data_IF_832550153530
#
_entry.id   IF_832550153530
#
_cell.length_a   1.000
_cell.length_b   1.000
_cell.length_c   1.000
_cell.angle_alpha   90.00
_cell.angle_beta   90.00
_cell.angle_gamma   90.00
#
_symmetry.space_group_name_H-M   'P 1'
#
loop_
_entity.id
_entity.type
_entity.pdbx_description
1 polymer ?
#
# COMPACT_ATOMS: atom_id res chain seq x y z
N UNK A 1 27.51 2.76 1.95
CA UNK A 1 26.85 2.32 1.47
C UNK A 1 24.81 2.07 1.47
N UNK A 2 23.79 2.62 1.51
CA UNK A 2 22.31 1.68 1.76
C UNK A 2 22.55 0.45 0.73
N UNK A 3 21.59 -0.31 1.26
CA UNK A 3 21.13 -1.39 0.35
C UNK A 3 19.61 -1.82 0.37
N UNK A 4 19.08 -1.37 -0.33
CA UNK A 4 17.47 -1.13 -0.58
C UNK A 4 17.12 -2.41 -1.69
N UNK A 5 15.87 -3.77 -0.90
CA UNK A 5 15.35 -4.44 -1.62
C UNK A 5 14.35 -4.70 -1.59
N UNK A 6 13.66 -4.70 -2.76
CA UNK A 6 12.48 -4.80 -2.81
C UNK A 6 11.92 -6.55 -3.05
N UNK A 7 11.22 -6.98 -2.64
CA UNK A 7 10.99 -8.64 -2.33
C UNK A 7 9.34 -8.81 -1.85
N UNK A 8 8.76 -10.61 -1.89
CA UNK A 8 7.75 -11.04 -1.70
C UNK A 8 8.01 -11.32 -0.17
N UNK A 9 6.67 -10.89 0.27
CA UNK A 9 6.82 -10.56 1.73
C UNK A 9 6.16 -12.23 2.11
N UNK A 10 7.23 -12.58 3.67
CA UNK A 10 7.34 -14.23 3.86
C UNK A 10 6.60 -14.29 5.28
N UNK A 11 6.42 -15.51 6.29
CA UNK A 11 5.72 -15.00 6.71
C UNK A 11 7.08 -14.80 8.35
N UNK A 12 8.29 -15.22 7.79
CA UNK A 12 9.13 -14.31 8.77
C UNK A 12 9.28 -12.52 9.05
N UNK A 13 8.78 -11.67 8.17
CA UNK A 13 8.22 -10.99 8.56
C UNK A 13 6.93 -10.12 9.29
N UNK A 14 6.32 -11.09 9.52
CA UNK A 14 5.15 -10.79 10.05
C UNK A 14 5.45 -9.94 11.09
N UNK A 15 6.20 -10.61 11.88
CA UNK A 15 6.44 -9.89 13.01
C UNK A 15 6.98 -8.65 12.93
N UNK A 16 7.59 -7.89 12.56
CA UNK A 16 8.58 -6.43 11.55
C UNK A 16 7.11 -6.02 10.69
N UNK A 17 6.45 -6.48 10.11
CA UNK A 17 5.12 -5.65 9.42
C UNK A 17 4.07 -5.13 10.69
N UNK A 18 3.98 -6.40 11.40
CA UNK A 18 2.83 -5.92 12.16
C UNK A 18 3.26 -4.70 13.29
N UNK A 19 4.29 -4.46 13.86
CA UNK A 19 5.28 -3.38 14.60
C UNK A 19 5.29 -2.08 13.81
N UNK A 20 5.51 -2.28 12.34
CA UNK A 20 5.82 -1.18 11.68
C UNK A 20 4.34 -0.41 11.15
N UNK A 21 3.24 -1.27 11.24
CA UNK A 21 1.86 -0.97 11.01
C UNK A 21 1.29 -0.50 12.47
N UNK A 22 1.28 -0.86 13.37
CA UNK A 22 0.94 -0.67 14.56
C UNK A 22 1.23 0.74 14.97
N UNK A 23 2.35 0.84 14.34
CA UNK A 23 3.08 2.08 14.77
C UNK A 23 3.25 3.52 14.19
N UNK A 24 2.01 3.34 12.68
CA UNK A 24 2.24 4.12 11.49
C UNK A 24 0.97 4.63 11.60
N UNK A 25 0.72 6.58 10.89
CA UNK A 25 -0.25 6.49 10.63
C UNK A 25 -0.39 6.66 9.11
N UNK A 26 -1.56 6.10 8.73
CA UNK A 26 -3.17 6.77 9.20
C UNK A 26 -3.58 6.09 10.07
N UNK A 27 -2.72 4.51 9.45
CA UNK A 27 -3.89 3.07 10.55
C UNK A 27 -3.75 3.15 12.00
N UNK A 28 -2.85 4.35 12.90
CA UNK A 28 -3.08 4.45 14.24
C UNK A 28 -3.82 5.37 14.46
N UNK A 29 -4.25 6.22 13.85
CA UNK A 29 -4.95 7.45 13.95
C UNK A 29 -6.29 7.10 13.72
N UNK A 30 -6.71 5.55 12.93
CA UNK A 30 -8.01 5.24 12.19
C UNK A 30 -8.16 3.95 13.58
N UNK A 31 -7.29 3.66 14.40
CA UNK A 31 -7.84 2.69 15.57
C UNK A 31 -7.41 1.57 14.99
N UNK A 32 -6.74 0.89 14.53
CA UNK A 32 -6.17 -0.22 14.20
C UNK A 32 -4.70 -0.51 15.24
N UNK A 33 -4.89 -1.80 15.58
CA UNK A 33 -3.86 -2.18 16.72
C UNK A 33 -3.00 -3.18 16.05
N UNK A 34 -1.88 -3.52 16.87
CA UNK A 34 -1.01 -4.69 16.60
C UNK A 34 -2.07 -6.27 16.22
N UNK A 35 -2.57 -6.05 17.13
CA UNK A 35 -3.39 -7.23 16.72
C UNK A 35 -4.51 -7.25 15.50
N UNK A 36 -4.85 -6.50 15.34
CA UNK A 36 -5.71 -6.36 13.82
C UNK A 36 -4.76 -6.94 12.80
N UNK A 37 -3.60 -6.24 12.76
CA UNK A 37 -2.31 -6.85 11.92
C UNK A 37 -2.07 -7.96 11.97
N UNK A 38 -1.91 -8.13 13.14
CA UNK A 38 -1.28 -9.86 13.32
C UNK A 38 -2.25 -10.76 12.67
N UNK A 39 -4.04 -10.15 13.17
CA UNK A 39 -4.86 -10.74 12.58
C UNK A 39 -4.93 -11.40 10.65
N UNK A 40 -4.17 -10.13 10.50
CA UNK A 40 -4.72 -9.68 8.94
C UNK A 40 -3.85 -10.66 8.27
N UNK A 41 -2.69 -10.66 8.94
CA UNK A 41 -1.32 -11.70 8.42
C UNK A 41 -1.26 -12.96 8.94
N UNK A 42 -2.30 -13.58 9.58
CA UNK A 42 -2.01 -14.71 9.91
C UNK A 42 -3.22 -15.32 9.61
N UNK A 43 -3.15 -16.70 8.57
CA UNK A 43 -1.92 -17.06 7.41
C UNK A 43 -2.00 -15.56 6.67
N UNK A 44 -1.01 -15.49 5.62
CA UNK A 44 -0.59 -14.11 4.73
C UNK A 44 -1.76 -14.32 3.86
N UNK A 45 -2.28 -13.05 3.62
CA UNK A 45 -3.37 -13.34 2.85
C UNK A 45 -3.61 -13.47 1.67
N UNK A 46 -4.43 -14.43 1.38
CA UNK A 46 -4.58 -15.47 -0.15
C UNK A 46 -5.45 -14.49 -0.62
N UNK A 47 -5.06 -14.40 -2.32
CA UNK A 47 -5.90 -13.77 -3.28
C UNK A 47 -5.23 -12.77 -3.43
N UNK A 48 -3.53 -12.45 -2.92
CA UNK A 48 -3.00 -11.12 -2.95
C UNK A 48 -1.88 -11.62 -3.03
N UNK A 49 -1.18 -10.36 -3.29
CA UNK A 49 0.37 -10.32 -3.41
C UNK A 49 1.12 -9.12 -2.21
N UNK A 50 2.18 -10.07 -1.34
CA UNK A 50 2.44 -9.01 -0.42
C UNK A 50 3.89 -8.82 -0.70
N UNK A 51 4.74 -7.97 -0.59
CA UNK A 51 5.98 -7.29 -0.72
C UNK A 51 6.31 -5.95 0.55
N UNK A 52 7.68 -6.87 0.50
CA UNK A 52 7.94 -5.86 1.81
C UNK A 52 9.55 -5.33 1.16
N UNK A 53 9.96 -4.27 1.76
CA UNK A 53 10.87 -3.30 1.27
C UNK A 53 11.95 -3.54 2.06
N UNK A 54 13.48 -4.36 2.34
CA UNK A 54 14.35 -4.12 3.13
C UNK A 54 15.15 -2.52 3.32
N UNK A 55 15.56 -2.22 4.11
CA UNK A 55 16.85 -1.05 3.97
C UNK A 55 17.70 -1.64 4.88
N UNK A 56 19.11 -2.33 4.24
CA UNK A 56 20.54 -2.64 5.05
C UNK A 56 19.80 -3.94 6.43
N UNK A 57 19.23 -4.79 5.69
CA UNK A 57 18.41 -6.25 6.13
C UNK A 57 17.46 -6.02 7.18
N UNK A 58 16.75 -4.46 6.92
CA UNK A 58 15.54 -4.07 8.32
C UNK A 58 14.35 -4.23 7.47
N UNK A 59 13.18 -4.47 7.93
CA UNK A 59 11.93 -4.77 7.27
C UNK A 59 11.67 -2.90 6.89
N UNK A 60 11.50 -2.07 5.73
CA UNK A 60 11.13 -0.68 6.13
C UNK A 60 9.66 -0.21 5.61
N UNK A 61 8.98 -1.24 4.96
CA UNK A 61 7.77 -0.75 4.06
C UNK A 61 7.06 -2.57 3.86
N UNK A 62 5.55 -1.89 3.80
CA UNK A 62 4.96 -3.28 3.12
C UNK A 62 3.75 -2.60 2.06
N UNK A 63 3.60 -3.51 1.31
CA UNK A 63 2.36 -3.45 0.02
C UNK A 63 2.28 -3.95 -0.14
N UNK A 64 0.57 -4.73 -0.03
CA UNK A 64 -0.83 -5.73 -0.17
C UNK A 64 -1.80 -5.21 -1.57
N UNK A 65 -1.43 -6.16 -2.37
CA UNK A 65 -2.45 -5.99 -3.62
C UNK A 65 -3.13 -7.41 -3.84
N UNK A 66 -4.32 -6.93 -4.20
CA UNK A 66 -5.59 -7.95 -3.90
C UNK A 66 -5.72 -7.47 -5.32
N UNK A 67 -6.07 -8.77 -5.92
CA UNK A 67 -6.47 -9.26 -7.35
C UNK A 67 -8.60 -9.20 -7.63
N UNK A 68 -8.07 -8.75 -9.11
CA UNK A 68 -9.44 -9.29 -9.20
C UNK A 68 -10.39 -8.02 -8.49
N UNK A 69 -10.08 -6.56 -9.13
CA UNK A 69 -10.99 -5.46 -9.18
C UNK A 69 -11.46 -5.09 -9.80
N UNK A 70 -12.19 -4.12 -10.17
CA UNK A 70 -13.00 -3.20 -11.08
C UNK A 70 -11.79 -3.29 -12.75
N UNK A 71 -11.85 -4.38 -12.90
CA UNK A 71 -10.94 -4.90 -13.99
C UNK A 71 -9.52 -4.43 -13.86
N UNK A 72 -8.54 -5.06 -12.70
CA UNK A 72 -7.88 -4.16 -12.16
C UNK A 72 -7.21 -4.91 -10.96
N UNK A 73 -6.54 -4.35 -10.39
CA UNK A 73 -5.87 -4.77 -9.10
C UNK A 73 -6.47 -3.63 -7.80
N UNK A 74 -6.49 -3.76 -6.73
CA UNK A 74 -6.46 -2.89 -5.71
C UNK A 74 -5.29 -2.98 -4.77
N UNK A 75 -4.65 -1.80 -4.50
CA UNK A 75 -3.26 -1.52 -3.32
C UNK A 75 -4.27 -1.37 -2.32
N UNK A 76 -4.21 -2.22 -1.20
CA UNK A 76 -4.53 -2.66 -0.42
C UNK A 76 -4.32 -2.00 0.93
N UNK A 77 -2.71 -1.62 0.99
CA UNK A 77 -2.11 -1.41 1.64
C UNK A 77 -0.42 -0.99 1.23
N UNK A 78 -0.38 0.18 1.71
CA UNK A 78 1.11 0.51 1.17
C UNK A 78 1.64 1.43 2.64
N UNK A 79 2.63 1.02 3.18
CA UNK A 79 2.94 1.88 4.40
C UNK A 79 4.92 1.85 4.55
N UNK A 80 5.22 2.83 5.19
CA UNK A 80 6.48 2.88 5.41
C UNK A 80 6.66 3.35 6.33
N UNK A 81 7.52 2.36 7.46
CA UNK A 81 8.21 2.28 8.80
C UNK A 81 8.66 4.56 8.96
N UNK A 82 8.24 5.07 9.83
CA UNK A 82 8.31 6.11 10.25
C UNK A 82 10.23 6.56 10.22
N UNK A 83 10.75 5.65 10.79
CA UNK A 83 12.34 5.78 10.90
C UNK A 83 13.15 5.85 9.10
N UNK A 84 12.63 4.90 8.54
CA UNK A 84 12.78 5.07 6.84
C UNK A 84 11.98 5.98 5.96
N UNK A 85 10.98 6.77 6.66
CA UNK A 85 10.64 7.81 5.74
C UNK A 85 11.66 8.88 4.94
N UNK A 86 10.82 9.74 4.20
CA UNK A 86 11.91 10.76 2.87
C UNK A 86 13.40 10.03 2.27
N UNK A 87 12.88 8.83 2.27
CA UNK A 87 14.26 7.83 1.67
C UNK A 87 13.92 7.74 0.25
N UNK A 88 12.47 7.88 -0.15
CA UNK A 88 12.01 7.50 -1.79
C UNK A 88 11.57 5.76 -1.16
N UNK A 89 11.73 4.88 -0.39
CA UNK A 89 11.18 3.38 -0.33
C UNK A 89 9.90 3.07 -0.68
N UNK A 90 8.49 4.49 -0.53
CA UNK A 90 7.29 4.34 -0.59
C UNK A 90 6.90 4.40 -2.32
N UNK A 91 8.30 4.78 -2.90
CA UNK A 91 8.13 5.08 -4.37
C UNK A 91 8.81 4.31 -5.12
N UNK A 92 9.98 3.60 -4.46
CA UNK A 92 10.05 2.32 -4.99
C UNK A 92 9.48 0.83 -4.55
N UNK A 93 8.84 0.76 -3.60
CA UNK A 93 7.94 -0.42 -3.28
C UNK A 93 6.80 -0.62 -4.41
N UNK A 94 6.31 0.92 -4.67
CA UNK A 94 5.25 1.44 -5.01
C UNK A 94 5.66 1.09 -6.98
N UNK A 95 6.62 1.31 -7.33
CA UNK A 95 7.25 1.33 -8.88
C UNK A 95 7.43 -0.43 -8.93
N UNK A 96 7.85 -1.57 -7.71
CA UNK A 96 7.98 -3.09 -7.94
C UNK A 96 6.72 -3.32 -8.34
N UNK A 97 5.59 -2.97 -7.19
CA UNK A 97 4.33 -3.24 -7.22
C UNK A 97 3.12 -2.70 -8.91
N UNK A 98 3.71 -2.18 -9.28
CA UNK A 98 2.92 -1.22 -10.37
C UNK A 98 3.57 -1.95 -11.55
N UNK A 99 5.22 -2.41 -11.66
CA UNK A 99 5.88 -3.25 -12.54
C UNK A 99 5.02 -4.67 -12.61
N UNK A 100 4.90 -5.22 -11.56
CA UNK A 100 3.74 -6.59 -11.25
C UNK A 100 2.84 -6.34 -11.73
N UNK A 101 1.70 -5.50 -10.98
CA UNK A 101 0.55 -4.93 -11.81
C UNK A 101 -0.08 -4.84 -13.36
N UNK A 102 0.72 -4.04 -13.70
CA UNK A 102 0.91 -3.80 -15.19
C UNK A 102 1.20 -4.49 -16.28
N UNK A 103 1.99 -5.64 -15.95
CA UNK A 103 2.05 -7.10 -16.96
C UNK A 103 1.15 -7.71 -16.67
N UNK A 104 0.00 -7.64 -16.05
CA UNK A 104 -1.16 -9.10 -15.85
C UNK A 104 -2.87 -7.85 -16.66
N UNK A 105 -2.54 -6.71 -15.98
CA UNK A 105 -3.88 -5.66 -16.03
C UNK A 105 -3.41 -4.44 -16.62
N UNK A 106 -4.68 -3.22 -16.53
CA UNK A 106 -4.68 -2.23 -16.79
C UNK A 106 -4.91 -1.09 -15.69
N UNK A 107 -5.50 -0.96 -14.64
CA UNK A 107 -6.02 -0.18 -13.45
C UNK A 107 -5.40 -0.81 -12.69
N UNK A 108 -4.59 -0.18 -11.80
CA UNK A 108 -4.38 -0.15 -10.49
C UNK A 108 -5.31 0.78 -9.45
N UNK A 109 -5.86 0.67 -8.56
CA UNK A 109 -6.83 1.11 -7.40
C UNK A 109 -6.07 1.54 -6.29
N UNK A 110 -6.59 2.71 -5.72
CA UNK A 110 -5.96 2.67 -4.01
C UNK A 110 -6.93 3.16 -3.48
N UNK A 111 -7.02 3.47 -2.16
CA UNK A 111 -7.29 4.74 -1.26
C UNK A 111 -6.25 5.06 -0.41
N UNK A 112 -6.97 6.82 -0.28
CA UNK A 112 -6.47 7.37 1.10
C UNK A 112 -7.50 7.92 1.87
N UNK A 113 -7.01 8.20 2.85
CA UNK A 113 -7.88 9.01 3.68
C UNK A 113 -7.74 10.65 3.52
N UNK A 114 -9.08 11.06 3.45
CA UNK A 114 -9.12 12.42 3.15
C UNK A 114 -7.96 13.50 4.16
N UNK A 115 -7.59 13.11 5.65
CA UNK A 115 -7.22 13.88 6.05
C UNK A 115 -5.33 13.29 6.26
N UNK A 116 -4.91 12.57 5.18
CA UNK A 116 -3.57 12.19 5.04
C UNK A 116 -2.86 12.82 3.70
N UNK A 117 -2.89 14.18 4.25
CA UNK A 117 -2.27 15.53 3.49
C UNK A 117 -0.71 14.73 2.25
N UNK A 118 -0.11 14.10 3.03
CA UNK A 118 0.91 13.50 2.62
C UNK A 118 1.15 12.48 1.76
N UNK A 119 0.25 11.81 1.95
CA UNK A 119 -0.76 10.59 0.93
C UNK A 119 -0.91 10.50 0.07
N UNK A 120 -1.87 11.80 -0.06
CA UNK A 120 -2.57 12.36 -1.17
C UNK A 120 -1.47 12.85 -2.07
N UNK A 121 -0.55 13.57 -1.72
CA UNK A 121 0.77 14.45 -2.60
C UNK A 121 1.63 13.42 -3.29
N UNK A 122 2.07 12.30 -2.31
CA UNK A 122 2.61 10.97 -2.73
C UNK A 122 2.01 10.06 -4.00
N UNK A 123 0.54 9.89 -3.92
CA UNK A 123 -0.10 9.17 -4.96
C UNK A 123 0.13 10.46 -6.29
N UNK A 124 -0.04 11.47 -5.73
CA UNK A 124 -0.39 12.34 -7.16
C UNK A 124 1.01 12.48 -7.73
N UNK A 125 2.01 12.61 -7.23
CA UNK A 125 3.52 12.72 -7.54
C UNK A 125 3.57 10.88 -8.48
N UNK A 126 2.87 10.30 -8.13
CA UNK A 126 2.86 8.78 -8.26
C UNK A 126 2.50 8.71 -9.46
N UNK A 127 1.60 9.86 -9.84
CA UNK A 127 0.75 9.34 -11.03
C UNK A 127 -0.48 9.18 -11.18
N UNK A 128 -1.39 9.21 -9.56
CA UNK A 128 -2.76 8.31 -9.56
C UNK A 128 -3.51 9.82 -9.55
N UNK A 129 -4.87 9.69 -9.95
CA UNK A 129 -5.91 10.31 -10.34
C UNK A 129 -6.67 9.93 -8.94
N UNK A 130 -7.05 10.93 -8.60
CA UNK A 130 -8.26 11.07 -7.35
C UNK A 130 -9.57 11.33 -7.76
N UNK A 131 -10.02 9.68 -7.66
CA UNK A 131 -11.67 9.52 -8.66
C UNK A 131 -13.13 10.32 -7.68
N UNK A 132 -12.93 10.15 -5.97
CA UNK A 132 -13.50 10.80 -5.72
C UNK A 132 -13.90 10.06 -4.40
N UNK A 133 -14.41 10.99 -3.25
CA UNK A 133 -14.47 10.43 -1.77
C UNK A 133 -15.44 9.19 -1.27
N UNK A 134 -15.64 8.92 -0.35
CA UNK A 134 -16.04 7.77 -0.20
C UNK A 134 -16.43 8.28 1.65
N UNK A 135 -17.76 8.92 1.56
CA UNK A 135 -17.87 9.51 2.86
C UNK A 135 -18.44 8.50 4.14
N UNK A 136 -17.41 8.49 5.29
CA UNK A 136 -17.80 7.82 6.74
C UNK A 136 -17.02 5.76 6.28
N UNK A 137 -16.28 5.89 5.15
CA UNK A 137 -15.61 4.84 4.40
C UNK A 137 -15.40 4.23 6.02
N UNK A 138 -14.63 4.18 6.82
CA UNK A 138 -13.37 3.64 7.78
C UNK A 138 -14.03 4.13 9.08
N UNK A 139 -14.31 5.71 9.09
CA UNK A 139 -14.23 6.43 10.48
C UNK A 139 -15.89 6.85 10.08
N UNK A 140 -16.60 7.28 11.21
CA UNK A 140 -17.49 8.88 11.19
C UNK A 140 -16.50 10.18 10.95
N UNK A 141 -17.14 11.09 9.83
CA UNK A 141 -16.60 12.21 9.86
C UNK A 141 -15.57 12.42 8.71
N UNK A 142 -15.04 11.34 8.49
CA UNK A 142 -13.26 11.17 7.24
C UNK A 142 -14.02 10.22 6.24
N UNK A 143 -13.30 10.75 5.19
CA UNK A 143 -13.76 9.88 3.45
C UNK A 143 -12.77 8.92 3.22
N UNK A 144 -12.59 8.37 2.69
CA UNK A 144 -11.64 7.58 1.83
C UNK A 144 -11.55 8.31 0.49
N UNK A 145 -10.53 8.05 -0.17
CA UNK A 145 -10.62 8.90 -1.36
C UNK A 145 -9.88 7.61 -2.22
N UNK A 146 -11.13 7.32 -3.48
CA UNK A 146 -10.29 6.29 -4.69
C UNK A 146 -9.65 7.20 -5.22
N UNK A 147 -8.41 6.33 -5.79
CA UNK A 147 -7.33 6.84 -6.68
C UNK A 147 -7.17 5.71 -7.61
N UNK A 148 -6.71 6.13 -8.69
CA UNK A 148 -6.56 5.13 -9.91
C UNK A 148 -5.23 5.19 -10.42
N UNK A 149 -4.60 4.64 -11.21
CA UNK A 149 -3.44 4.78 -12.23
C UNK A 149 -3.78 3.79 -13.00
N UNK A 150 -3.48 4.09 -14.76
CA UNK A 150 -3.88 3.24 -15.82
C UNK A 150 -2.51 3.27 -16.33
N UNK A 151 -2.54 1.89 -17.16
CA UNK A 151 -1.41 1.69 -17.99
C UNK A 151 -2.49 1.99 -19.97
N UNK A 152 -3.17 1.55 -19.20
CA UNK A 152 -4.59 2.34 -20.87
C UNK A 152 -5.72 1.21 -20.46
N UNK A 153 -6.67 2.02 -21.08
CA UNK A 153 -7.93 1.17 -21.16
C UNK A 153 -7.81 -0.28 -21.27
N UNK A 154 -8.59 -0.97 -20.19
CA UNK A 154 -8.73 -2.23 -20.02
C UNK A 154 -9.27 -3.14 -21.23
N UNK A 155 -9.98 -2.71 -22.06
CA UNK A 155 -10.00 -3.32 -23.20
C UNK A 155 -9.59 -2.49 -24.28
N UNK A 156 -8.55 -2.65 -25.37
CA UNK A 156 -7.83 -2.19 -26.36
C UNK A 156 -6.48 -2.63 -26.86
N UNK A 157 -5.76 -1.96 -27.75
CA UNK A 157 -4.64 -1.90 -27.89
C UNK A 157 -3.54 -1.11 -26.97
#
# INVERSE_FOLDING_TARGET
MTHTIVRLMTANDRAAVVELLADTNPWKRLGYQAKDWDSYFTPLPQGRDSFVVEQDGRVAGIAVVRQKFLLGDYLELLGVADWARGKGLGGQLLTHVEEAVFARVKNLFACVSDFNDQGRKFYKRQGYQEIGPMPDFLIPGSAEILLRKASGPARGK
#
